data_IF_203571984506
#
_entry.id   IF_203571984506
#
_cell.length_a   1.000
_cell.length_b   1.000
_cell.length_c   1.000
_cell.angle_alpha   90.00
_cell.angle_beta   90.00
_cell.angle_gamma   90.00
#
_symmetry.space_group_name_H-M   'P 1'
#
loop_
_entity.id
_entity.type
_entity.pdbx_description
1 polymer ?
#
# COMPACT_ATOMS: atom_id res chain seq x y z
N UNK A 1 -2.02 -9.03 5.45
CA UNK A 1 -2.39 -7.34 5.56
C UNK A 1 -2.18 -6.69 6.68
N UNK A 2 -1.45 -6.31 6.79
CA UNK A 2 -0.27 -5.52 8.03
C UNK A 2 -1.13 -5.06 9.13
N UNK A 3 -0.74 -4.99 10.35
CA UNK A 3 -1.59 -5.09 11.56
C UNK A 3 -2.00 -3.53 11.62
N UNK A 4 -1.71 -2.68 10.89
CA UNK A 4 -1.98 -0.91 10.87
C UNK A 4 -3.52 -0.87 10.26
N UNK A 5 -3.80 -1.85 9.00
CA UNK A 5 -5.12 -1.88 8.33
C UNK A 5 -6.21 -1.83 9.21
N UNK A 6 -6.33 -3.01 10.40
CA UNK A 6 -7.33 -2.92 11.08
C UNK A 6 -7.33 -1.78 12.17
N UNK A 7 -6.23 -1.19 12.34
CA UNK A 7 -6.26 0.28 12.97
C UNK A 7 -6.61 0.98 12.79
N UNK A 8 -6.71 1.25 11.78
CA UNK A 8 -7.47 2.52 10.61
C UNK A 8 -8.65 1.95 11.08
N UNK A 9 -9.15 1.25 10.28
CA UNK A 9 -10.96 1.19 10.58
C UNK A 9 -11.36 0.99 11.54
N UNK A 10 -10.48 0.11 13.04
CA UNK A 10 -10.65 0.97 14.09
C UNK A 10 -10.79 2.18 14.75
N UNK A 11 -10.27 3.25 14.06
CA UNK A 11 -9.87 4.61 14.20
C UNK A 11 -11.30 5.11 13.89
N UNK A 12 -11.38 4.58 12.77
CA UNK A 12 -13.05 5.17 11.89
C UNK A 12 -13.90 5.39 12.65
N UNK A 13 -14.21 3.70 13.01
CA UNK A 13 -15.50 3.49 13.85
C UNK A 13 -15.48 4.52 14.98
N UNK A 14 -14.13 4.38 15.59
CA UNK A 14 -14.41 5.56 17.04
C UNK A 14 -15.13 7.05 16.56
N UNK A 15 -14.28 7.25 15.46
CA UNK A 15 -14.60 8.60 14.86
C UNK A 15 -16.26 8.52 15.00
N UNK A 16 -16.78 7.83 13.95
CA UNK A 16 -18.49 7.84 13.44
C UNK A 16 -19.00 7.33 14.65
N UNK A 17 -18.80 6.96 15.81
CA UNK A 17 -19.14 6.56 16.76
C UNK A 17 -19.72 8.04 17.96
N UNK A 18 -18.08 8.57 17.85
CA UNK A 18 -17.89 9.80 18.56
C UNK A 18 -19.26 10.42 17.80
N UNK A 19 -19.15 11.26 16.65
CA UNK A 19 -19.72 12.01 16.01
C UNK A 19 -21.40 11.57 16.01
N UNK A 20 -22.00 10.50 16.20
CA UNK A 20 -23.06 10.11 16.28
C UNK A 20 -23.14 10.33 17.77
N UNK A 21 -22.55 10.33 18.92
CA UNK A 21 -23.40 10.57 20.00
C UNK A 21 -23.10 11.87 20.29
N UNK A 22 -22.15 12.88 19.45
CA UNK A 22 -22.32 14.36 19.38
C UNK A 22 -23.58 14.62 18.53
N UNK A 23 -23.87 14.45 18.01
CA UNK A 23 -25.27 14.67 16.98
C UNK A 23 -26.42 14.26 17.96
N UNK A 24 -26.69 13.26 18.95
CA UNK A 24 -27.62 12.99 19.48
C UNK A 24 -27.54 13.79 20.25
N UNK A 25 -26.15 14.35 21.14
CA UNK A 25 -26.47 14.71 22.28
C UNK A 25 -26.91 16.41 22.12
N UNK A 26 -26.31 16.97 21.29
CA UNK A 26 -26.43 17.99 20.57
C UNK A 26 -28.16 18.37 20.18
N UNK A 27 -28.73 17.28 19.52
CA UNK A 27 -30.08 17.23 19.49
C UNK A 27 -31.03 17.16 20.45
N UNK A 28 -30.54 16.53 21.41
CA UNK A 28 -31.38 16.06 22.95
C UNK A 28 -30.94 17.41 23.96
N UNK A 29 -29.74 17.97 24.09
CA UNK A 29 -29.90 19.06 25.30
C UNK A 29 -29.31 20.27 24.55
N UNK A 30 -29.34 20.45 22.81
CA UNK A 30 -29.57 21.50 22.94
C UNK A 30 -27.61 21.75 22.21
N UNK A 31 -27.43 23.16 21.83
CA UNK A 31 -25.84 23.44 21.61
C UNK A 31 -25.47 24.12 22.71
N UNK A 32 -25.27 23.00 24.37
CA UNK A 32 -24.58 23.54 25.57
C UNK A 32 -22.92 23.04 25.20
N UNK A 33 -22.05 22.92 26.20
CA UNK A 33 -20.59 22.11 25.98
C UNK A 33 -20.98 20.36 25.96
N UNK A 34 -20.29 20.08 25.10
CA UNK A 34 -19.74 19.02 24.85
C UNK A 34 -19.66 17.79 26.07
N UNK A 35 -20.06 17.18 26.39
CA UNK A 35 -19.67 16.09 27.91
C UNK A 35 -17.91 15.45 27.36
N UNK A 36 -17.20 15.25 28.08
CA UNK A 36 -15.97 15.52 28.26
C UNK A 36 -15.79 13.81 27.52
N UNK A 37 -16.43 12.63 28.03
CA UNK A 37 -16.40 11.83 27.69
C UNK A 37 -16.50 11.29 26.17
N UNK A 38 -17.50 12.10 25.23
CA UNK A 38 -17.31 12.66 23.55
C UNK A 38 -16.04 12.79 23.36
N UNK A 39 -15.86 14.28 23.79
CA UNK A 39 -14.87 14.88 23.36
C UNK A 39 -13.42 13.60 23.44
N UNK A 40 -12.87 12.76 24.70
CA UNK A 40 -11.96 11.95 24.32
C UNK A 40 -12.12 10.74 23.30
N UNK A 41 -13.20 10.49 23.50
CA UNK A 41 -13.01 9.52 22.26
C UNK A 41 -12.51 9.91 20.82
N UNK A 42 -13.42 11.02 20.27
CA UNK A 42 -12.72 11.47 19.52
C UNK A 42 -11.59 11.69 19.28
N UNK A 43 -10.86 12.78 20.43
CA UNK A 43 -9.37 12.46 19.93
C UNK A 43 -8.81 11.45 19.80
N UNK A 44 -8.80 10.13 20.77
CA UNK A 44 -8.51 8.78 20.86
C UNK A 44 -8.76 8.27 19.47
N UNK A 45 -9.89 8.89 18.73
CA UNK A 45 -10.16 8.00 17.50
C UNK A 45 -9.80 8.67 16.62
N UNK A 46 -9.51 9.67 16.54
CA UNK A 46 -8.26 10.61 15.67
C UNK A 46 -6.71 10.52 15.73
N UNK A 47 -6.77 10.41 17.07
CA UNK A 47 -4.97 10.23 17.30
C UNK A 47 -4.57 8.73 16.14
N UNK A 48 -5.07 8.08 16.87
CA UNK A 48 -5.45 6.49 16.15
C UNK A 48 -5.40 6.37 14.25
N UNK A 49 -6.74 6.84 14.53
CA UNK A 49 -6.54 7.13 12.51
C UNK A 49 -5.48 7.82 11.96
N UNK A 50 -4.93 8.68 12.59
CA UNK A 50 -3.77 9.42 11.74
C UNK A 50 -2.34 8.49 12.07
N UNK A 51 -2.05 8.17 13.51
CA UNK A 51 -0.76 7.31 13.47
C UNK A 51 -1.16 6.26 12.78
N UNK A 52 -2.21 5.38 12.93
CA UNK A 52 -2.11 4.17 11.72
C UNK A 52 -2.33 4.38 10.48
N UNK A 53 -2.58 5.68 9.89
CA UNK A 53 -2.99 5.56 8.55
C UNK A 53 -1.46 5.88 8.07
N UNK A 54 -0.31 6.59 9.07
CA UNK A 54 0.93 7.22 8.36
C UNK A 54 1.63 5.74 8.44
N UNK A 55 1.49 5.08 9.60
CA UNK A 55 2.37 3.61 9.90
C UNK A 55 1.80 3.13 8.34
N UNK A 56 0.54 2.75 8.15
CA UNK A 56 0.01 1.71 7.12
C UNK A 56 0.89 2.18 5.74
N UNK A 57 0.96 3.87 5.40
CA UNK A 57 1.76 3.88 4.11
C UNK A 57 3.31 4.34 4.32
N UNK A 58 3.83 4.56 5.70
CA UNK A 58 5.38 4.38 5.48
C UNK A 58 5.84 2.87 5.81
N UNK A 59 4.97 2.04 5.90
CA UNK A 59 5.38 0.54 5.51
C UNK A 59 5.78 0.66 4.17
N UNK A 60 5.48 1.22 3.19
CA UNK A 60 5.95 1.44 1.51
C UNK A 60 7.60 1.53 1.83
N UNK A 61 8.66 0.85 1.70
CA UNK A 61 9.94 1.24 1.41
C UNK A 61 9.56 2.82 0.79
N UNK A 62 9.96 3.71 1.37
CA UNK A 62 10.61 4.98 0.75
C UNK A 62 11.47 4.66 -0.52
N UNK A 63 11.12 4.84 -1.36
CA UNK A 63 12.43 4.36 -2.74
C UNK A 63 13.24 5.68 -2.58
N UNK A 64 14.61 5.50 -2.94
CA UNK A 64 15.40 6.70 -2.43
C UNK A 64 15.89 7.05 -4.21
N UNK A 65 15.20 7.92 -4.13
CA UNK A 65 15.50 9.04 -5.50
C UNK A 65 17.13 9.17 -5.79
N UNK A 66 17.92 8.50 -6.17
CA UNK A 66 19.04 8.08 -6.56
C UNK A 66 19.52 7.34 -7.72
N UNK A 67 19.70 7.85 -8.89
CA UNK A 67 20.32 7.55 -10.28
C UNK A 67 21.33 6.52 -10.14
N UNK A 68 22.52 6.96 -9.03
CA UNK A 68 23.28 5.74 -8.89
C UNK A 68 22.87 4.52 -7.91
N UNK A 69 21.99 4.40 -7.44
CA UNK A 69 21.57 3.37 -6.76
C UNK A 69 19.97 2.68 -7.83
N UNK A 70 19.74 3.25 -8.70
CA UNK A 70 18.99 2.80 -9.47
C UNK A 70 20.03 1.72 -10.38
N UNK A 71 20.88 2.42 -11.15
CA UNK A 71 21.70 1.65 -12.02
C UNK A 71 22.94 0.78 -11.11
N UNK A 72 23.22 0.63 -10.27
CA UNK A 72 23.98 0.29 -9.34
C UNK A 72 23.98 -1.68 -9.73
N UNK A 73 23.01 -2.04 -9.67
CA UNK A 73 22.56 -3.47 -10.32
C UNK A 73 22.34 -3.66 -11.66
N UNK A 74 22.38 -2.61 -12.17
CA UNK A 74 22.64 -2.80 -13.91
C UNK A 74 23.57 -3.79 -14.30
N UNK A 75 23.75 -4.20 -15.30
CA UNK A 75 24.91 -5.22 -16.48
C UNK A 75 24.68 -5.02 -17.41
N UNK A 76 25.98 -4.60 -18.04
CA UNK A 76 25.72 -4.60 -19.41
C UNK A 76 25.38 -5.57 -19.94
N UNK A 77 24.87 -6.72 -19.88
CA UNK A 77 24.12 -7.22 -21.00
C UNK A 77 22.82 -7.52 -20.59
N UNK A 78 22.08 -6.57 -19.42
CA UNK A 78 21.44 -6.31 -19.71
C UNK A 78 20.79 -5.01 -20.49
N UNK A 79 21.78 -4.08 -20.82
CA UNK A 79 21.38 -3.13 -21.19
C UNK A 79 21.52 -3.11 -22.61
N UNK A 80 22.62 -4.34 -23.24
CA UNK A 80 22.56 -4.56 -24.38
C UNK A 80 21.64 -5.40 -24.92
N UNK A 81 20.78 -5.85 -24.30
CA UNK A 81 19.61 -6.58 -24.53
C UNK A 81 18.81 -5.44 -24.86
N UNK A 82 18.11 -5.47 -25.94
CA UNK A 82 17.19 -5.03 -26.71
C UNK A 82 16.57 -5.66 -27.77
N UNK A 83 15.23 -5.76 -26.64
CA UNK A 83 13.84 -6.72 -27.06
C UNK A 83 13.37 -6.43 -28.49
N UNK A 84 13.85 -4.58 -29.09
CA UNK A 84 13.38 -4.07 -30.21
C UNK A 84 13.66 -4.55 -31.55
N UNK A 85 15.43 -5.36 -30.94
CA UNK A 85 15.86 -5.76 -32.05
C UNK A 85 16.67 -7.29 -31.63
N UNK A 86 15.46 -8.08 -31.05
CA UNK A 86 15.74 -9.28 -30.93
C UNK A 86 16.04 -10.15 -32.49
N UNK A 87 16.92 -10.91 -32.70
CA UNK A 87 17.38 -11.67 -33.12
C UNK A 87 17.00 -12.98 -32.89
N UNK A 88 16.06 -14.43 -33.33
CA UNK A 88 15.73 -15.90 -32.86
C UNK A 88 16.44 -16.56 -33.81
N UNK A 89 17.51 -15.91 -35.06
CA UNK A 89 18.47 -16.76 -35.62
C UNK A 89 19.87 -17.01 -35.23
N UNK A 90 19.93 -17.74 -33.58
CA UNK A 90 20.70 -17.72 -32.89
C UNK A 90 21.19 -19.05 -32.59
N UNK A 91 22.02 -19.25 -32.05
CA UNK A 91 22.82 -20.91 -31.60
C UNK A 91 21.89 -21.73 -30.45
N UNK A 92 21.26 -20.90 -29.92
CA UNK A 92 20.05 -21.51 -29.13
C UNK A 92 18.96 -22.20 -29.58
N UNK A 93 18.49 -21.92 -30.50
CA UNK A 93 17.07 -22.54 -31.18
C UNK A 93 17.90 -24.18 -31.60
N UNK A 94 18.94 -24.17 -31.82
CA UNK A 94 19.17 -25.74 -32.29
C UNK A 94 19.78 -27.05 -30.90
N UNK A 95 20.57 -25.87 -29.82
CA UNK A 95 20.97 -25.85 -28.68
C UNK A 95 19.90 -26.35 -27.68
N UNK A 96 18.69 -25.88 -27.69
CA UNK A 96 17.65 -25.45 -27.17
C UNK A 96 15.95 -26.52 -27.50
N UNK A 97 16.20 -26.65 -28.82
CA UNK A 97 15.61 -27.50 -29.95
C UNK A 97 14.61 -28.67 -29.49
N UNK A 98 15.48 -29.54 -28.87
CA UNK A 98 14.99 -31.00 -28.22
C UNK A 98 13.99 -30.40 -26.61
N UNK A 99 14.07 -29.12 -25.91
CA UNK A 99 13.71 -29.24 -24.67
C UNK A 99 12.50 -28.15 -24.76
N UNK A 100 11.84 -28.16 -25.94
CA UNK A 100 10.17 -27.24 -26.10
C UNK A 100 9.41 -28.75 -24.94
N UNK A 101 8.83 -27.81 -24.36
CA UNK A 101 7.73 -28.72 -24.01
C UNK A 101 6.44 -29.46 -25.06
N UNK A 102 6.41 -30.61 -25.25
CA UNK A 102 5.54 -30.88 -25.60
C UNK A 102 4.12 -30.42 -25.28
N UNK A 103 3.79 -29.40 -26.44
CA UNK A 103 2.56 -28.80 -26.61
C UNK A 103 1.68 -29.84 -27.45
N UNK A 104 1.31 -31.35 -26.59
CA UNK A 104 0.30 -31.69 -26.54
C UNK A 104 -1.42 -30.98 -26.45
N UNK A 105 -1.31 -30.06 -26.14
CA UNK A 105 -2.89 -29.78 -26.00
C UNK A 105 -3.68 -29.37 -27.06
N UNK A 106 -3.97 -30.16 -27.63
CA UNK A 106 -5.35 -30.09 -28.49
C UNK A 106 -6.77 -29.91 -27.52
#
# INVERSE_FOLDING_TARGET
>A
MGLWTPLVYLGLVLLIHSLISAVQFISTHGPISLPADIAFECIIGCLISAFSYVKMTAEGEWKQISIAKAYSNLTWGRVENRPSFAHFNHRAKSIFSDKAPNNNRK
#
